data_IF_132294425087
#
_entry.id   IF_132294425087
#
_cell.length_a   1.000
_cell.length_b   1.000
_cell.length_c   1.000
_cell.angle_alpha   90.00
_cell.angle_beta   90.00
_cell.angle_gamma   90.00
#
_symmetry.space_group_name_H-M   'P 1'
#
loop_
_entity.id
_entity.type
_entity.pdbx_description
1 polymer ?
#
# COMPACT_ATOMS: atom_id res chain seq x y z
N UNK A 1 8.57 -7.73 31.69
CA UNK A 1 8.22 -6.39 30.93
C UNK A 1 8.96 -6.85 29.94
N UNK A 2 10.24 -7.37 30.03
CA UNK A 2 11.60 -7.62 28.80
C UNK A 2 10.84 -8.56 27.80
N UNK A 3 10.36 -9.75 28.74
CA UNK A 3 10.42 -10.75 27.76
C UNK A 3 8.82 -10.39 26.58
N UNK A 4 7.93 -9.40 26.74
CA UNK A 4 6.81 -9.40 26.18
C UNK A 4 7.59 -8.55 24.89
N UNK A 5 8.30 -7.40 25.43
CA UNK A 5 8.78 -6.57 24.38
C UNK A 5 9.58 -7.27 23.24
N UNK A 6 10.35 -8.39 23.65
CA UNK A 6 10.45 -9.12 22.91
C UNK A 6 9.97 -9.52 21.68
N UNK A 7 8.75 -10.51 22.28
CA UNK A 7 7.73 -11.37 21.60
C UNK A 7 7.15 -10.27 20.28
N UNK A 8 6.76 -9.30 20.72
CA UNK A 8 6.05 -8.07 20.28
C UNK A 8 7.08 -7.35 18.80
N UNK A 9 8.25 -7.44 19.32
CA UNK A 9 8.90 -7.03 17.99
C UNK A 9 9.31 -8.02 17.03
N UNK A 10 9.30 -9.65 17.46
CA UNK A 10 9.77 -10.46 16.90
C UNK A 10 7.99 -11.14 15.52
N UNK A 11 7.30 -10.72 16.34
CA UNK A 11 6.01 -10.57 15.58
C UNK A 11 5.64 -9.29 14.19
N UNK A 12 6.32 -8.70 14.71
CA UNK A 12 6.59 -7.12 13.68
C UNK A 12 7.30 -7.62 12.42
N UNK A 13 8.55 -8.45 12.87
CA UNK A 13 10.07 -8.62 11.83
C UNK A 13 9.39 -9.63 11.29
N UNK A 14 8.60 -10.60 12.11
CA UNK A 14 8.29 -11.37 10.80
C UNK A 14 7.02 -10.92 10.05
N UNK A 15 6.08 -10.21 10.65
CA UNK A 15 4.63 -9.62 9.73
C UNK A 15 5.39 -9.10 8.28
N UNK A 16 6.75 -8.06 8.71
CA UNK A 16 7.22 -7.82 7.29
C UNK A 16 7.83 -8.19 6.55
N UNK A 17 8.59 -9.49 6.57
CA UNK A 17 8.85 -10.58 5.93
C UNK A 17 8.13 -11.61 5.53
N UNK A 18 7.01 -11.91 6.19
CA UNK A 18 5.49 -12.45 5.01
C UNK A 18 4.74 -11.67 4.45
N UNK A 19 4.71 -10.58 4.45
CA UNK A 19 3.45 -9.63 3.79
C UNK A 19 4.53 -9.36 2.78
N UNK A 20 6.15 -8.80 2.88
CA UNK A 20 6.83 -8.97 1.38
C UNK A 20 7.28 -10.24 0.68
N UNK A 21 6.68 -11.28 1.17
CA UNK A 21 7.39 -12.38 0.94
C UNK A 21 9.21 -13.11 0.85
N UNK A 22 9.75 -12.16 1.59
CA UNK A 22 11.28 -12.13 1.90
C UNK A 22 11.20 -13.71 2.53
N UNK A 23 10.71 -14.49 3.09
CA UNK A 23 10.81 -15.59 3.77
C UNK A 23 10.78 -16.81 2.23
N UNK A 24 10.37 -16.87 1.40
CA UNK A 24 10.37 -17.42 0.46
C UNK A 24 11.14 -16.97 -0.53
N UNK A 25 12.49 -17.97 -1.10
CA UNK A 25 12.94 -17.89 -2.35
C UNK A 25 12.50 -17.55 -3.35
N UNK A 26 11.50 -18.86 -3.27
CA UNK A 26 10.13 -18.44 -4.67
C UNK A 26 9.72 -17.36 -5.13
N UNK A 27 10.00 -16.33 -4.13
CA UNK A 27 9.58 -14.78 -4.15
C UNK A 27 10.09 -14.18 -5.05
N UNK A 28 10.95 -14.52 -5.41
CA UNK A 28 12.57 -14.56 -7.16
C UNK A 28 11.73 -15.14 -8.00
N UNK A 29 10.67 -15.67 -8.48
CA UNK A 29 9.95 -16.17 -9.46
C UNK A 29 9.31 -15.62 -9.86
N UNK A 30 9.83 -14.41 -11.83
CA UNK A 30 9.09 -13.96 -12.30
C UNK A 30 7.77 -14.57 -13.50
N UNK A 31 6.49 -14.27 -13.28
CA UNK A 31 5.75 -14.71 -14.04
C UNK A 31 5.90 -14.37 -15.86
N UNK A 32 6.35 -15.43 -16.64
CA UNK A 32 5.93 -15.42 -18.02
C UNK A 32 5.04 -14.67 -18.49
N UNK A 33 4.68 -13.23 -18.38
CA UNK A 33 3.89 -12.14 -19.53
C UNK A 33 3.82 -12.50 -21.25
N UNK A 34 2.38 -11.25 -21.53
CA UNK A 34 2.51 -11.57 -22.57
C UNK A 34 3.51 -10.98 -23.42
N UNK A 35 3.33 -11.42 -24.58
CA UNK A 35 4.81 -10.67 -25.31
C UNK A 35 4.20 -10.52 -26.86
N UNK A 36 4.68 -9.81 -27.67
CA UNK A 36 4.77 -9.57 -29.21
C UNK A 36 4.45 -11.02 -29.87
N UNK A 37 5.10 -12.21 -29.63
CA UNK A 37 4.62 -13.41 -30.29
C UNK A 37 3.15 -13.90 -30.06
N UNK A 38 2.57 -14.17 -30.89
CA UNK A 38 0.93 -14.58 -30.83
C UNK A 38 0.82 -16.04 -30.10
N UNK A 39 1.93 -16.66 -30.68
CA UNK A 39 1.96 -18.39 -30.30
C UNK A 39 2.46 -18.34 -28.71
N UNK A 40 2.72 -17.28 -28.43
CA UNK A 40 3.62 -17.60 -26.76
C UNK A 40 2.21 -16.88 -25.91
N UNK A 41 1.69 -16.36 -26.83
CA UNK A 41 0.39 -15.64 -25.98
C UNK A 41 -0.61 -16.61 -25.85
N UNK A 42 -0.81 -17.42 -27.06
CA UNK A 42 -2.46 -18.49 -27.25
C UNK A 42 -2.08 -19.56 -26.10
N UNK A 43 -0.51 -20.32 -25.84
CA UNK A 43 0.18 -20.89 -25.46
C UNK A 43 -0.30 -20.21 -23.68
N UNK A 44 0.00 -19.32 -23.17
CA UNK A 44 0.17 -18.44 -21.83
C UNK A 44 -1.35 -18.26 -21.49
N UNK A 45 -2.50 -18.30 -23.06
CA UNK A 45 -3.83 -18.01 -22.46
C UNK A 45 -4.29 -19.45 -22.12
N UNK A 46 -4.21 -20.60 -23.10
CA UNK A 46 -4.61 -21.81 -22.76
C UNK A 46 -4.19 -22.41 -21.68
N UNK A 47 -3.01 -22.50 -21.18
CA UNK A 47 -2.30 -22.68 -19.62
C UNK A 47 -3.06 -22.15 -18.31
N UNK A 48 -3.69 -21.01 -18.57
CA UNK A 48 -4.19 -19.84 -17.83
C UNK A 48 -5.59 -20.38 -17.35
N UNK A 49 -6.37 -20.71 -18.53
CA UNK A 49 -7.37 -21.33 -18.49
C UNK A 49 -7.29 -22.82 -17.77
N UNK A 50 -6.18 -23.38 -17.51
CA UNK A 50 -5.77 -24.59 -17.04
C UNK A 50 -5.57 -24.56 -15.33
N UNK A 51 -5.15 -22.91 -14.62
CA UNK A 51 -4.84 -23.04 -13.63
C UNK A 51 -3.52 -23.37 -13.80
N UNK A 52 -2.20 -23.29 -14.80
CA UNK A 52 -0.75 -23.39 -14.92
C UNK A 52 -0.38 -21.90 -15.56
N UNK A 53 0.24 -21.53 -14.62
CA UNK A 53 1.30 -20.48 -14.90
C UNK A 53 2.79 -21.21 -15.71
N UNK A 54 3.68 -20.59 -16.28
CA UNK A 54 4.55 -20.55 -16.39
C UNK A 54 5.71 -19.35 -15.79
N UNK A 55 6.82 -19.66 -15.07
CA UNK A 55 7.50 -18.77 -14.37
C UNK A 55 9.00 -19.04 -14.62
N UNK A 56 9.72 -17.99 -14.60
CA UNK A 56 11.19 -17.88 -15.15
C UNK A 56 11.81 -18.18 -13.24
N UNK A 57 12.37 -19.25 -13.12
CA UNK A 57 13.16 -19.55 -11.65
C UNK A 57 14.38 -18.14 -11.68
N UNK A 58 13.92 -17.22 -11.09
CA UNK A 58 15.23 -16.50 -10.56
C UNK A 58 15.38 -16.58 -9.10
N UNK A 59 17.03 -16.69 -8.48
CA UNK A 59 17.15 -16.23 -6.90
C UNK A 59 16.44 -14.92 -6.51
N UNK A 60 15.60 -14.57 -5.55
CA UNK A 60 15.28 -13.81 -4.86
C UNK A 60 16.49 -12.51 -4.44
N UNK A 61 15.79 -11.23 -5.68
CA UNK A 61 17.08 -10.14 -5.01
C UNK A 61 16.54 -9.54 -3.38
N UNK A 62 17.13 -9.95 -2.63
CA UNK A 62 16.93 -9.15 -1.31
C UNK A 62 17.15 -7.93 -1.60
N UNK A 63 18.06 -7.08 -1.91
CA UNK A 63 17.91 -5.53 -1.91
C UNK A 63 17.28 -4.89 -2.52
N UNK A 64 16.68 -5.27 -3.79
CA UNK A 64 15.14 -5.37 -4.49
C UNK A 64 14.06 -5.20 -3.49
N UNK A 65 14.06 -6.75 -2.94
CA UNK A 65 12.45 -6.65 -2.14
C UNK A 65 12.87 -5.75 -0.70
N UNK A 66 14.39 -5.11 -0.39
CA UNK A 66 14.14 -4.56 1.01
C UNK A 66 13.93 -3.27 0.38
N UNK A 67 14.38 -2.26 -0.39
CA UNK A 67 13.88 -1.32 -1.23
C UNK A 67 12.16 -1.36 -2.03
N UNK A 68 11.58 -2.68 -1.98
CA UNK A 68 10.47 -2.01 -2.60
C UNK A 68 10.41 -1.74 -3.98
N UNK A 69 11.49 -2.27 -4.96
CA UNK A 69 11.73 -1.84 -6.71
C UNK A 69 11.03 -3.47 -7.23
N UNK A 70 10.82 -3.90 -6.70
CA UNK A 70 10.22 -5.23 -7.88
C UNK A 70 8.45 -5.83 -6.89
N UNK A 71 8.11 -6.92 -7.74
CA UNK A 71 6.52 -6.92 -7.88
C UNK A 71 6.57 -8.88 -7.56
N UNK A 72 6.48 -8.86 -6.32
CA UNK A 72 6.23 -10.17 -5.39
C UNK A 72 5.38 -11.09 -5.98
N UNK A 73 6.01 -12.54 -6.55
CA UNK A 73 4.80 -13.37 -7.02
C UNK A 73 3.27 -13.72 -6.08
N UNK A 74 4.14 -13.80 -4.47
CA UNK A 74 3.31 -14.40 -3.74
C UNK A 74 3.09 -13.09 -2.33
N UNK A 75 3.98 -12.12 -2.71
CA UNK A 75 3.62 -11.03 -1.60
C UNK A 75 2.29 -10.27 -1.58
N UNK A 76 2.32 -9.71 -0.63
CA UNK A 76 1.02 -8.87 0.26
C UNK A 76 1.21 -7.55 -0.33
N UNK A 77 2.30 -7.26 -0.08
CA UNK A 77 2.81 -5.45 -0.49
C UNK A 77 4.11 -5.60 -1.72
N UNK A 78 4.17 -4.62 -1.76
CA UNK A 78 4.97 -4.27 -2.79
C UNK A 78 6.04 -3.18 -2.35
N UNK A 79 5.65 -2.80 -0.98
CA UNK A 79 6.22 -1.33 -0.10
C UNK A 79 7.35 -1.77 0.03
N UNK A 80 7.92 -3.02 -0.07
CA UNK A 80 9.18 -3.52 0.25
C UNK A 80 9.42 -3.21 2.12
N UNK A 81 10.63 -3.43 2.78
CA UNK A 81 10.83 -3.64 3.85
C UNK A 81 11.05 -2.25 4.29
N UNK A 82 12.09 -1.10 4.04
CA UNK A 82 12.05 0.16 4.20
C UNK A 82 10.83 0.83 4.37
N UNK A 83 9.96 1.09 3.77
CA UNK A 83 8.37 1.35 3.77
C UNK A 83 7.56 0.80 4.76
N UNK A 84 7.32 -0.40 4.84
CA UNK A 84 7.42 -0.66 6.23
C UNK A 84 7.57 -0.49 7.21
N UNK A 85 8.73 -0.53 7.48
CA UNK A 85 9.52 0.05 8.42
C UNK A 85 9.17 2.03 9.02
N UNK A 86 9.21 2.70 7.66
CA UNK A 86 8.50 3.98 8.20
C UNK A 86 7.20 3.75 8.59
N UNK A 87 6.44 3.06 8.04
CA UNK A 87 4.70 2.91 8.11
C UNK A 87 4.75 2.18 9.94
N UNK A 88 5.46 1.65 10.03
CA UNK A 88 5.87 0.85 11.62
C UNK A 88 6.31 2.43 12.65
N UNK A 89 7.28 3.02 12.27
CA UNK A 89 7.86 4.46 12.41
C UNK A 89 6.75 5.44 13.20
N UNK A 90 5.76 5.34 11.89
CA UNK A 90 4.64 6.51 12.16
C UNK A 90 3.53 6.31 12.90
N UNK A 91 3.32 5.00 13.12
CA UNK A 91 2.50 4.03 13.42
C UNK A 91 2.63 3.95 15.77
N UNK A 92 3.79 3.91 16.06
CA UNK A 92 5.09 3.88 16.95
C UNK A 92 4.78 5.21 18.03
N UNK A 93 5.30 6.34 16.41
CA UNK A 93 4.70 7.57 17.50
C UNK A 93 3.44 7.91 17.61
N UNK A 94 2.47 7.69 16.63
CA UNK A 94 0.72 8.39 17.25
C UNK A 94 0.52 7.76 18.17
N UNK A 95 0.81 6.60 18.40
CA UNK A 95 0.54 5.28 19.40
C UNK A 95 1.39 6.44 20.87
N UNK A 96 2.12 6.42 20.66
CA UNK A 96 3.62 6.59 21.86
C UNK A 96 3.01 8.21 22.09
N UNK A 97 2.64 8.80 21.12
CA UNK A 97 2.22 10.25 21.49
C UNK A 97 0.35 10.58 21.70
N UNK A 98 -0.34 9.74 21.48
CA UNK A 98 -1.70 9.80 21.36
C UNK A 98 -2.25 10.29 20.75
N UNK A 99 -1.84 10.49 19.05
CA UNK A 99 -2.36 11.48 18.51
C UNK A 99 -3.60 10.91 18.00
N UNK A 100 -5.17 11.46 17.82
CA UNK A 100 -6.15 10.72 17.48
C UNK A 100 -5.90 10.42 16.15
N UNK A 101 -6.84 9.27 15.76
CA UNK A 101 -7.52 8.85 14.51
C UNK A 101 -7.59 7.55 14.28
N UNK A 102 -7.57 7.56 13.27
CA UNK A 102 -7.65 5.95 12.41
C UNK A 102 -6.46 6.26 11.31
N UNK A 103 -6.38 5.04 10.45
CA UNK A 103 -5.15 4.66 9.79
C UNK A 103 -5.98 4.58 8.34
N UNK A 104 -5.34 4.51 7.56
CA UNK A 104 -5.91 4.89 5.93
C UNK A 104 -4.55 4.26 5.25
N UNK A 105 -5.19 3.90 3.92
CA UNK A 105 -4.13 3.53 2.84
C UNK A 105 -5.14 3.55 1.75
N UNK A 106 -5.17 4.20 0.61
CA UNK A 106 -5.40 4.97 -0.78
C UNK A 106 -4.53 4.26 -1.93
N UNK A 107 -4.99 2.58 -2.22
CA UNK A 107 -4.13 2.11 -3.18
C UNK A 107 -3.50 0.69 -1.94
N UNK A 108 -4.37 -0.31 -2.03
CA UNK A 108 -3.59 -1.48 -0.90
C UNK A 108 -3.27 -2.41 -1.66
N UNK A 109 -3.94 -3.00 -3.08
CA UNK A 109 -3.28 -3.81 -4.16
C UNK A 109 -3.77 -5.27 -3.22
N UNK A 110 -2.67 -6.05 -3.01
CA UNK A 110 -2.96 -7.29 -2.30
C UNK A 110 -3.46 -6.99 -0.76
N UNK A 111 -3.14 -5.74 0.19
CA UNK A 111 -4.04 -5.51 1.49
C UNK A 111 -2.55 -5.46 2.30
N UNK A 112 -1.49 -5.80 1.64
CA UNK A 112 -0.52 -5.96 3.01
C UNK A 112 0.28 -5.05 3.82
N UNK A 113 0.10 -4.04 3.10
CA UNK A 113 0.25 -2.84 4.21
C UNK A 113 -0.74 -2.60 5.62
N UNK A 114 -1.90 -2.11 4.97
CA UNK A 114 -3.17 -2.52 5.53
C UNK A 114 -2.98 -3.57 6.42
N UNK A 115 -2.99 -5.11 6.42
CA UNK A 115 -2.54 -5.78 7.49
C UNK A 115 -1.45 -5.11 7.82
N UNK A 116 -0.33 -5.11 7.86
CA UNK A 116 0.40 -4.45 8.61
C UNK A 116 0.28 -3.97 9.17
N UNK A 117 -0.80 -2.86 8.92
CA UNK A 117 -1.49 -1.54 9.89
C UNK A 117 -2.37 -2.05 11.26
N UNK A 118 -2.89 -3.20 10.56
CA UNK A 118 -3.86 -3.94 11.59
C UNK A 118 -3.06 -4.42 12.17
N UNK A 119 -1.67 -5.21 12.02
CA UNK A 119 -1.10 -6.80 13.18
C UNK A 119 -0.30 -5.65 13.92
N UNK A 120 0.04 -3.88 13.33
CA UNK A 120 0.96 -3.15 14.64
C UNK A 120 -0.72 -3.03 15.63
N UNK A 121 -1.75 -2.40 15.23
CA UNK A 121 -2.93 -2.30 16.48
C UNK A 121 -3.01 -3.59 17.31
N UNK A 122 -2.86 -4.59 16.60
CA UNK A 122 -3.31 -5.67 17.70
C UNK A 122 -1.84 -6.15 18.21
N UNK A 123 -1.02 -6.00 17.95
CA UNK A 123 0.36 -5.98 18.85
C UNK A 123 0.97 -4.90 19.89
N UNK A 124 0.23 -3.87 19.93
CA UNK A 124 0.29 -2.94 20.78
C UNK A 124 -0.77 -2.80 21.76
N UNK A 125 -2.36 -3.87 21.89
CA UNK A 125 -3.14 -3.57 21.85
C UNK A 125 -4.32 -2.69 22.03
N UNK A 126 -4.26 -2.15 20.78
CA UNK A 126 -4.66 -0.83 20.39
C UNK A 126 -6.29 -1.18 19.85
N UNK A 127 -7.34 -0.80 20.51
CA UNK A 127 -8.61 -1.12 19.94
C UNK A 127 -9.35 0.04 19.27
N UNK A 128 -9.18 1.01 19.50
CA UNK A 128 -10.41 2.46 19.84
C UNK A 128 -9.90 2.91 17.95
N UNK A 129 -8.94 2.07 17.17
CA UNK A 129 -8.51 2.87 16.31
C UNK A 129 -9.25 1.46 15.06
N UNK A 130 -9.50 2.20 13.90
CA UNK A 130 -9.50 1.52 12.68
C UNK A 130 -8.54 1.73 11.84
N UNK A 131 -8.28 0.35 10.74
CA UNK A 131 -7.58 0.57 9.41
C UNK A 131 -8.25 0.58 8.39
N UNK A 132 -8.47 1.58 7.47
CA UNK A 132 -9.37 1.78 6.24
C UNK A 132 -8.83 1.28 4.86
N UNK A 133 -9.32 0.34 4.70
CA UNK A 133 -8.40 -0.20 3.14
C UNK A 133 -9.33 0.57 1.90
N UNK A 134 -8.86 1.61 1.53
CA UNK A 134 -9.22 2.15 0.19
C UNK A 134 -8.87 1.64 -1.11
N UNK A 135 -9.94 0.99 -2.04
CA UNK A 135 -9.27 0.81 -3.24
C UNK A 135 -10.35 0.40 -4.61
N UNK A 136 -10.31 0.37 -5.11
CA UNK A 136 -11.12 0.20 -6.54
C UNK A 136 -11.27 -1.32 -6.74
N UNK A 137 -10.47 -2.13 -6.04
CA UNK A 137 -10.23 -3.92 -5.47
C UNK A 137 -10.34 -4.53 -7.48
N UNK A 138 -10.20 -3.16 -8.38
CA UNK A 138 -10.21 -3.50 -9.80
C UNK A 138 -9.26 -3.43 -10.49
N UNK A 139 -8.22 -2.39 -9.82
CA UNK A 139 -6.96 -1.87 -10.58
C UNK A 139 -6.61 -0.65 -10.36
N UNK A 140 -6.23 -0.16 -11.56
CA UNK A 140 -5.57 1.23 -11.79
C UNK A 140 -7.11 1.53 -12.93
N UNK A 141 -7.39 2.93 -12.72
CA UNK A 141 -7.81 3.53 -13.59
C UNK A 141 -7.34 4.08 -14.24
N UNK A 142 -7.88 4.05 -16.22
CA UNK A 142 -7.12 4.87 -17.38
C UNK A 142 -6.61 6.41 -16.85
N UNK A 143 -5.20 7.00 -17.18
CA UNK A 143 -5.53 7.67 -16.83
C UNK A 143 -6.31 8.53 -17.41
N UNK A 144 -6.76 9.86 -16.64
CA UNK A 144 -7.70 10.98 -17.56
C UNK A 144 -6.96 11.69 -18.57
N UNK A 145 -5.18 11.53 -18.98
CA UNK A 145 -4.75 12.20 -20.02
C UNK A 145 -3.04 12.07 -19.80
N UNK A 146 -2.23 12.62 -20.35
CA UNK A 146 -1.12 12.11 -20.86
C UNK A 146 -0.22 12.74 -19.62
N UNK A 147 -0.80 13.51 -18.78
CA UNK A 147 0.04 14.08 -17.34
C UNK A 147 -0.91 13.38 -16.60
N UNK A 148 -1.19 12.58 -16.45
CA UNK A 148 -2.29 12.25 -15.07
C UNK A 148 -1.37 10.84 -14.84
N UNK A 149 -0.29 10.12 -15.67
CA UNK A 149 0.69 9.34 -14.99
C UNK A 149 0.53 7.73 -16.13
N UNK A 150 1.28 7.30 -15.64
CA UNK A 150 1.37 5.94 -16.94
C UNK A 150 0.30 5.17 -16.88
N UNK A 151 -0.36 4.67 -18.37
CA UNK A 151 -1.76 3.84 -18.38
C UNK A 151 -0.88 2.46 -17.72
N UNK A 152 -1.45 1.89 -16.78
CA UNK A 152 -1.37 0.59 -15.73
C UNK A 152 -2.68 0.38 -15.88
N UNK A 153 -3.54 0.40 -16.54
CA UNK A 153 -5.15 0.12 -16.19
C UNK A 153 -5.47 -1.21 -16.44
N UNK A 154 -4.59 -1.83 -17.57
CA UNK A 154 -5.09 -3.25 -18.19
C UNK A 154 -4.12 -3.84 -17.53
N UNK A 155 -3.19 -3.65 -16.34
CA UNK A 155 -2.18 -5.01 -16.21
C UNK A 155 -2.76 -5.38 -14.80
N UNK A 156 -3.11 -6.77 -15.34
CA UNK A 156 -3.86 -7.98 -14.43
C UNK A 156 -3.30 -7.95 -13.47
N UNK A 157 -2.03 -7.94 -13.07
CA UNK A 157 -1.26 -8.16 -11.69
C UNK A 157 -1.73 -6.81 -10.71
N UNK A 158 -2.24 -5.95 -11.05
CA UNK A 158 -2.60 -4.96 -9.96
C UNK A 158 -4.21 -4.87 -10.03
N UNK A 159 -4.73 -5.95 -10.18
CA UNK A 159 -6.38 -6.42 -10.34
C UNK A 159 -6.89 -6.88 -9.35
N UNK A 160 -6.87 -6.93 -7.94
CA UNK A 160 -7.29 -7.78 -6.60
C UNK A 160 -8.15 -7.44 -6.20
N UNK A 161 -9.48 -8.94 -6.27
CA UNK A 161 -10.75 -8.12 -5.89
C UNK A 161 -11.24 -8.22 -4.70
N UNK A 162 -12.24 -7.08 -3.77
CA UNK A 162 -12.01 -6.71 -2.68
C UNK A 162 -12.20 -8.54 -1.54
N UNK A 163 -12.60 -9.68 -1.96
CA UNK A 163 -12.93 -10.79 -1.42
C UNK A 163 -11.42 -11.58 -1.65
N UNK A 164 -10.51 -11.22 -2.13
CA UNK A 164 -9.11 -11.97 -2.20
C UNK A 164 -8.49 -10.77 -1.55
N UNK A 165 -8.61 -9.32 -1.43
CA UNK A 165 -7.91 -8.93 -0.10
C UNK A 165 -8.42 -9.22 1.67
N UNK A 166 -9.93 -9.23 1.20
CA UNK A 166 -10.23 -9.92 3.04
C UNK A 166 -10.00 -11.38 3.33
N UNK A 167 -9.82 -11.67 1.98
CA UNK A 167 -9.42 -13.46 2.26
C UNK A 167 -8.13 -13.43 3.04
N UNK A 168 -6.79 -11.92 2.52
CA UNK A 168 -5.64 -12.11 2.55
C UNK A 168 -5.77 -11.67 4.13
N UNK A 169 -6.30 -10.75 4.77
CA UNK A 169 -6.70 -10.37 6.02
C UNK A 169 -7.18 -11.85 6.94
N UNK A 170 -7.89 -12.59 6.54
CA UNK A 170 -8.14 -13.71 7.05
C UNK A 170 -7.08 -14.75 7.52
N UNK A 171 -5.80 -15.03 6.34
CA UNK A 171 -4.96 -15.65 6.38
C UNK A 171 -3.92 -15.27 8.00
N UNK A 172 -3.97 -13.98 7.99
CA UNK A 172 -3.08 -13.48 9.07
C UNK A 172 -4.02 -13.63 10.80
N UNK A 173 -5.48 -13.77 10.48
CA UNK A 173 -6.43 -13.71 12.21
C UNK A 173 -6.67 -12.60 11.86
N UNK A 174 -6.40 -11.31 11.10
CA UNK A 174 -6.95 -9.79 11.40
C UNK A 174 -7.40 -9.33 10.55
N UNK A 175 -9.01 -10.22 10.14
CA UNK A 175 -9.83 -9.68 9.59
C UNK A 175 -10.85 -9.34 10.77
N UNK A 176 -11.34 -7.96 11.46
CA UNK A 176 -12.24 -8.20 12.34
C UNK A 176 -12.91 -6.51 12.17
N UNK A 177 -13.64 -6.30 13.49
CA UNK A 177 -14.20 -5.25 13.54
C UNK A 177 -13.06 -3.65 13.43
N UNK A 178 -12.40 -4.02 13.29
CA UNK A 178 -11.19 -2.92 13.25
C UNK A 178 -10.64 -2.95 11.91
N UNK A 179 -11.46 -3.18 10.60
CA UNK A 179 -10.87 -3.17 9.60
C UNK A 179 -11.87 -2.74 8.60
N UNK A 180 -12.26 -1.61 8.01
CA UNK A 180 -13.14 -0.77 6.94
C UNK A 180 -12.74 -1.01 5.67
N UNK A 181 -13.74 -1.40 4.69
CA UNK A 181 -13.28 -0.88 2.79
C UNK A 181 -14.02 -0.10 2.58
N UNK A 182 -13.60 0.50 1.69
CA UNK A 182 -14.06 1.27 0.70
C UNK A 182 -13.87 1.04 -0.57
N UNK A 183 -14.72 -0.11 -0.89
CA UNK A 183 -14.72 -0.22 -2.70
C UNK A 183 -15.04 0.70 -3.62
N UNK A 184 -14.17 0.89 -4.49
CA UNK A 184 -14.47 1.93 -5.61
C UNK A 184 -13.34 3.04 -5.80
N UNK A 185 -13.68 3.93 -6.69
CA UNK A 185 -13.05 4.41 -7.23
C UNK A 185 -12.62 6.09 -6.08
N UNK A 186 -11.44 6.58 -5.62
CA UNK A 186 -11.47 7.42 -5.10
C UNK A 186 -12.20 8.75 -4.44
N UNK A 187 -12.37 8.87 -6.24
CA UNK A 187 -13.51 10.09 -6.19
C UNK A 187 -15.08 9.89 -5.75
N UNK A 188 -15.21 8.44 -5.99
CA UNK A 188 -16.33 8.46 -5.40
C UNK A 188 -16.59 7.67 -4.28
N UNK A 189 -15.86 7.59 -3.41
CA UNK A 189 -15.79 6.78 -1.96
C UNK A 189 -15.25 7.52 -0.82
N UNK A 190 -13.98 8.30 -1.38
CA UNK A 190 -13.59 8.90 0.13
C UNK A 190 -14.42 10.47 0.16
N UNK A 191 -15.21 11.30 -0.69
CA UNK A 191 -15.75 12.36 -0.44
C UNK A 191 -17.36 12.08 0.75
N UNK A 192 -17.31 10.95 0.91
CA UNK A 192 -18.44 10.43 1.71
C UNK A 192 -18.14 9.68 3.19
N UNK A 193 -16.84 9.30 2.76
CA UNK A 193 -16.32 8.02 3.98
C UNK A 193 -16.33 8.61 5.31
N UNK A 194 -16.97 7.95 6.12
CA UNK A 194 -17.29 7.87 7.56
C UNK A 194 -16.33 7.69 8.58
N UNK A 195 -15.07 8.88 8.36
CA UNK A 195 -13.86 8.48 8.56
C UNK A 195 -14.05 10.29 9.51
N UNK A 196 -13.87 10.20 10.71
CA UNK A 196 -13.80 11.48 11.59
C UNK A 196 -12.40 12.21 11.51
N UNK A 197 -11.23 11.36 12.04
CA UNK A 197 -9.76 11.76 12.13
C UNK A 197 -9.04 10.88 11.49
N UNK A 198 -7.58 11.12 11.09
CA UNK A 198 -6.88 10.37 10.80
C UNK A 198 -5.55 10.20 11.40
N UNK A 199 -4.97 9.59 12.13
CA UNK A 199 -3.22 9.81 12.37
C UNK A 199 -2.18 9.24 11.41
N UNK A 200 -2.93 8.57 10.07
CA UNK A 200 -1.95 7.85 9.56
C UNK A 200 -3.01 7.79 8.10
N UNK A 201 -2.49 8.52 6.99
CA UNK A 201 -2.72 8.60 5.94
C UNK A 201 -1.55 8.02 4.75
N UNK A 202 -1.71 7.09 4.38
CA UNK A 202 -0.76 6.55 3.35
C UNK A 202 -1.12 6.57 1.98
N UNK A 203 -0.80 7.65 0.99
CA UNK A 203 -1.21 7.16 -0.51
C UNK A 203 -0.35 6.74 -1.46
N UNK A 204 -0.86 5.77 -2.34
CA UNK A 204 -0.39 4.85 -3.04
C UNK A 204 -0.75 4.70 -3.89
N UNK A 205 -1.62 5.06 -4.48
CA UNK A 205 -3.06 6.04 -5.94
C UNK A 205 -2.11 5.68 -6.94
N UNK A 206 -0.87 6.20 -7.34
CA UNK A 206 0.05 6.29 -8.56
C UNK A 206 0.09 7.52 -9.53
N UNK A 207 -1.55 7.78 -10.33
CA UNK A 207 -1.96 9.20 -10.68
C UNK A 207 -2.21 10.11 -9.89
N UNK A 208 -1.75 11.22 -10.71
CA UNK A 208 -2.00 12.65 -10.53
C UNK A 208 -3.32 12.52 -9.50
N UNK A 209 -4.25 12.28 -10.43
CA UNK A 209 -5.97 12.14 -10.33
C UNK A 209 -6.03 11.37 -8.75
N UNK A 210 -5.50 10.25 -9.00
CA UNK A 210 -5.86 9.56 -7.46
C UNK A 210 -4.99 10.47 -5.96
N UNK A 211 -4.15 11.09 -6.05
CA UNK A 211 -3.14 11.39 -5.10
C UNK A 211 -4.05 12.49 -5.05
N UNK A 212 -4.34 13.29 -5.84
CA UNK A 212 -5.04 14.70 -5.49
C UNK A 212 -6.85 14.27 -4.78
N UNK A 213 -7.73 13.15 -5.65
CA UNK A 213 -8.95 12.92 -5.06
C UNK A 213 -8.42 12.43 -3.52
N UNK A 214 -7.40 11.68 -3.33
CA UNK A 214 -7.46 11.57 -1.90
C UNK A 214 -6.38 12.46 -0.70
N UNK A 215 -5.81 13.84 -1.22
CA UNK A 215 -5.50 14.37 -0.75
C UNK A 215 -6.73 15.65 -0.20
N UNK A 216 -7.34 15.85 -1.11
CA UNK A 216 -8.35 16.66 -0.98
C UNK A 216 -9.79 16.04 -0.24
N UNK A 217 -9.67 14.86 -0.15
CA UNK A 217 -10.93 14.50 0.79
C UNK A 217 -10.04 13.86 2.09
N UNK A 218 -9.10 13.77 2.32
CA UNK A 218 -8.89 13.01 3.55
C UNK A 218 -7.83 14.44 4.26
N UNK A 219 -6.78 14.84 3.57
CA UNK A 219 -5.97 15.31 4.69
C UNK A 219 -6.19 16.48 5.55
N UNK A 220 -7.51 17.04 5.11
CA UNK A 220 -7.85 17.83 6.29
C UNK A 220 -8.35 17.02 7.14
N UNK A 221 -8.65 15.48 7.50
CA UNK A 221 -8.96 15.08 8.85
C UNK A 221 -7.80 14.67 9.28
N UNK A 222 -6.40 15.18 8.85
CA UNK A 222 -5.05 14.39 9.64
C UNK A 222 -5.27 15.27 10.66
N UNK A 223 -5.20 14.27 11.93
CA UNK A 223 -4.63 15.23 13.32
C UNK A 223 -3.15 15.65 13.17
N UNK A 224 -3.09 16.89 13.97
CA UNK A 224 -1.95 17.19 14.32
C UNK A 224 -1.07 16.54 15.20
N UNK A 225 0.37 16.60 14.21
CA UNK A 225 1.04 15.50 14.63
C UNK A 225 0.80 14.03 13.92
N UNK A 226 -0.18 13.79 13.09
CA UNK A 226 -0.30 12.96 12.54
C UNK A 226 0.48 12.49 11.08
N UNK A 227 0.98 11.51 10.36
CA UNK A 227 1.60 11.71 8.77
C UNK A 227 1.12 11.45 7.89
N UNK A 228 1.28 12.09 6.73
CA UNK A 228 0.87 11.76 5.48
C UNK A 228 2.46 11.23 4.48
N UNK A 229 1.82 10.04 4.10
CA UNK A 229 3.46 8.85 3.49
C UNK A 229 2.65 9.22 1.46
N UNK A 230 2.98 9.25 1.20
CA UNK A 230 3.12 9.46 -0.40
C UNK A 230 4.24 8.46 -0.62
N UNK A 231 3.92 7.22 -1.42
CA UNK A 231 4.66 6.07 -1.82
C UNK A 231 5.53 6.18 -2.84
N UNK A 232 4.82 7.03 -3.69
CA UNK A 232 5.39 7.35 -5.37
C UNK A 232 5.56 8.62 -5.59
N UNK A 233 5.81 9.05 -4.78
CA UNK A 233 6.66 10.74 -4.94
C UNK A 233 7.75 10.57 -6.08
N UNK A 234 9.08 9.93 -5.85
CA UNK A 234 10.11 10.22 -6.24
C UNK A 234 10.08 9.43 -7.61
N UNK A 235 9.06 8.53 -7.86
CA UNK A 235 9.10 7.55 -8.94
C UNK A 235 8.26 7.89 -9.45
N UNK A 236 6.92 8.51 -9.72
CA UNK A 236 5.70 8.89 -10.34
C UNK A 236 5.79 10.51 -10.40
N UNK A 237 6.20 11.43 -11.49
CA UNK A 237 6.44 12.73 -11.53
C UNK A 237 4.91 13.34 -11.59
N UNK A 238 4.15 12.30 -11.73
CA UNK A 238 2.14 12.84 -11.87
C UNK A 238 2.13 13.17 -10.24
N UNK A 239 2.61 11.56 -9.90
CA UNK A 239 1.93 12.24 -7.83
C UNK A 239 2.90 12.79 -7.21
N UNK A 240 4.14 12.96 -7.49
CA UNK A 240 4.54 14.49 -7.09
C UNK A 240 3.98 16.11 -7.47
N UNK A 241 3.45 16.08 -8.68
CA UNK A 241 2.64 16.76 -9.27
C UNK A 241 1.96 17.43 -8.27
N UNK A 242 0.88 16.37 -7.90
CA UNK A 242 -0.21 16.58 -7.42
C UNK A 242 0.12 16.58 -5.93
N UNK A 243 1.42 16.07 -5.52
CA UNK A 243 1.63 16.72 -4.20
C UNK A 243 1.53 18.03 -4.12
N UNK A 244 2.43 18.68 -4.82
CA UNK A 244 2.57 20.23 -5.06
C UNK A 244 1.87 21.20 -5.21
N UNK A 245 1.26 20.64 -6.26
CA UNK A 245 -0.27 21.83 -6.75
C UNK A 245 -1.25 21.39 -5.36
N UNK A 246 -1.35 20.70 -4.61
CA UNK A 246 -1.95 20.73 -3.13
C UNK A 246 -1.63 21.31 -2.41
N UNK A 247 -0.37 21.65 -2.11
CA UNK A 247 0.31 22.03 -1.13
C UNK A 247 0.20 23.72 -1.46
N UNK A 248 0.67 24.02 -2.56
CA UNK A 248 1.02 25.05 -3.41
C UNK A 248 -0.77 26.12 -3.25
N UNK A 249 -1.71 25.32 -3.18
CA UNK A 249 -3.09 25.67 -3.58
C UNK A 249 -3.66 26.47 -2.05
N UNK A 250 -2.72 25.65 -0.71
CA UNK A 250 -3.16 25.93 0.54
C UNK A 250 -1.68 26.62 1.04
N UNK A 251 -1.21 26.78 0.56
CA UNK A 251 0.08 27.70 1.21
C UNK A 251 0.61 26.86 2.40
N UNK A 252 0.62 25.56 2.16
CA UNK A 252 1.63 24.69 3.04
C UNK A 252 2.86 24.48 2.32
N UNK A 253 3.68 24.13 3.43
CA UNK A 253 5.37 24.23 3.42
C UNK A 253 5.86 22.92 4.33
N UNK A 254 5.61 21.97 4.66
CA UNK A 254 5.88 21.13 5.46
C UNK A 254 6.98 20.34 4.94
N UNK A 255 7.88 19.94 6.04
CA UNK A 255 9.11 19.22 6.03
C UNK A 255 9.07 17.66 5.32
N UNK A 256 9.07 17.70 4.30
CA UNK A 256 9.23 16.44 2.94
C UNK A 256 10.51 15.55 3.45
N UNK A 257 10.37 14.40 4.72
CA UNK A 257 10.94 13.85 4.58
C UNK A 257 11.11 12.46 3.74
N UNK A 258 12.66 11.76 3.27
CA UNK A 258 12.99 11.05 1.70
C UNK A 258 12.60 9.40 2.46
N UNK A 259 11.61 8.45 2.48
CA UNK A 259 11.78 7.33 3.21
C UNK A 259 13.16 6.46 2.31
N UNK A 260 12.62 5.85 1.02
CA UNK A 260 13.73 5.38 0.14
C UNK A 260 13.61 6.35 -1.70
N UNK A 261 13.80 5.53 -2.21
CA UNK A 261 13.76 5.61 -3.63
C UNK A 261 12.96 6.57 -4.34
N UNK A 262 11.33 5.92 -3.92
CA UNK A 262 9.92 6.22 -4.06
C UNK A 262 9.09 7.26 -3.19
N UNK A 263 9.39 7.29 -1.81
CA UNK A 263 8.69 7.31 -0.88
C UNK A 263 8.86 8.50 -0.52
N UNK A 264 8.31 9.54 -0.12
CA UNK A 264 8.28 10.43 1.20
C UNK A 264 7.22 10.43 1.82
N UNK A 265 7.37 10.99 2.99
CA UNK A 265 6.39 11.43 4.28
C UNK A 265 6.27 12.95 5.37
N UNK A 266 5.68 13.06 5.62
CA UNK A 266 5.85 14.69 6.27
C UNK A 266 4.55 14.40 7.33
N UNK A 267 5.17 15.16 8.69
CA UNK A 267 4.09 15.43 9.48
C UNK A 267 3.66 16.32 9.76
N UNK A 268 1.84 16.03 10.08
CA UNK A 268 0.86 18.03 9.91
C UNK A 268 0.80 18.04 10.92
#
# INVERSE_FOLDING_TARGET
MQNGHDARQLYIDLMKKTLTASVYDESGWESVSASKNPIRNLILAELNKRAISIVKRRPLDSSSRHEGRDWPLFGYTMAGHLRLDNVQSCVDDVLANGIPGDFIETGAWRGGTTIFMRALLKAYGESSRKVWVADSFEGLPKPKNDTDGWDLSDVAYLKVSLEQVKENFRKFDLLDGQVEFLQGWFCDTLPTAKIDQLSILRLDGDLYSSTMDALENLYHKVSPGGYVIVDDYNSWPSCRKAVHDFLAARSLEPEIETIDFTGVYWQV
#
